data_IF_255521744583
#
_entry.id   IF_255521744583
#
_cell.length_a   1.000
_cell.length_b   1.000
_cell.length_c   1.000
_cell.angle_alpha   90.00
_cell.angle_beta   90.00
_cell.angle_gamma   90.00
#
_symmetry.space_group_name_H-M   'P 1'
#
loop_
_entity.id
_entity.type
_entity.pdbx_description
1 polymer ?
#
# COMPACT_ATOMS: atom_id res chain seq x y z
N UNK A 1 36.75 22.99 -15.24
CA UNK A 1 35.72 23.15 -15.57
C UNK A 1 34.79 21.02 -15.45
N UNK A 2 35.38 20.57 -15.14
CA UNK A 2 34.75 19.03 -14.87
C UNK A 2 34.55 19.22 -13.66
N UNK A 3 34.96 19.48 -12.33
CA UNK A 3 34.34 19.63 -11.14
C UNK A 3 32.96 20.33 -11.35
N UNK A 4 32.81 21.48 -11.37
CA UNK A 4 31.18 21.80 -11.84
C UNK A 4 30.20 20.96 -12.49
N UNK A 5 30.82 20.42 -13.63
CA UNK A 5 30.00 19.32 -14.51
C UNK A 5 29.78 18.05 -13.58
N UNK A 6 30.63 17.48 -12.34
CA UNK A 6 30.37 16.15 -11.47
C UNK A 6 29.74 17.17 -10.37
N UNK A 7 29.75 17.99 -9.77
CA UNK A 7 28.54 18.76 -8.74
C UNK A 7 27.45 18.77 -9.40
N UNK A 8 27.24 19.31 -10.62
CA UNK A 8 25.49 19.71 -11.20
C UNK A 8 25.10 18.17 -11.69
N UNK A 9 25.51 17.50 -12.02
CA UNK A 9 25.07 16.02 -12.10
C UNK A 9 24.69 14.97 -11.06
N UNK A 10 25.55 15.15 -9.93
CA UNK A 10 25.76 14.91 -8.29
C UNK A 10 24.18 15.70 -7.88
N UNK A 11 24.02 17.05 -7.72
CA UNK A 11 22.98 17.27 -7.33
C UNK A 11 21.52 17.15 -8.04
N UNK A 12 21.65 17.31 -9.51
CA UNK A 12 20.34 16.80 -10.64
C UNK A 12 19.81 15.01 -9.69
N UNK A 13 21.03 14.20 -10.14
CA UNK A 13 20.37 12.87 -9.13
C UNK A 13 20.19 12.98 -7.74
N UNK A 14 20.49 13.61 -7.05
CA UNK A 14 19.51 13.75 -5.96
C UNK A 14 18.54 14.37 -5.48
N UNK A 15 18.38 15.43 -6.98
CA UNK A 15 17.42 15.92 -6.78
C UNK A 15 16.20 15.07 -7.61
N UNK A 16 16.32 13.72 -8.36
CA UNK A 16 15.52 13.28 -9.14
C UNK A 16 14.88 12.17 -7.55
N UNK A 17 16.39 11.99 -6.87
CA UNK A 17 15.72 10.76 -5.91
C UNK A 17 14.97 11.21 -4.28
N UNK A 18 15.09 12.53 -4.71
CA UNK A 18 14.08 13.29 -3.70
C UNK A 18 12.88 13.38 -4.41
N UNK A 19 12.82 13.58 -5.33
CA UNK A 19 11.37 13.62 -6.18
C UNK A 19 10.59 12.23 -6.06
N UNK A 20 11.38 11.31 -6.48
CA UNK A 20 10.94 9.82 -6.10
C UNK A 20 10.31 9.41 -4.74
N UNK A 21 11.19 9.81 -3.68
CA UNK A 21 10.78 9.54 -2.31
C UNK A 21 9.91 10.31 -2.33
N UNK A 22 9.68 11.47 -2.90
CA UNK A 22 8.25 12.05 -2.06
C UNK A 22 6.88 11.31 -3.15
N UNK A 23 7.20 11.38 -4.25
CA UNK A 23 5.98 10.85 -4.95
C UNK A 23 5.90 8.85 -4.58
N UNK A 24 6.59 8.62 -4.14
CA UNK A 24 6.44 7.25 -3.81
C UNK A 24 5.16 6.97 -2.94
N UNK A 25 4.23 5.80 -3.21
CA UNK A 25 3.44 5.46 -2.47
C UNK A 25 2.88 3.63 -2.52
N UNK A 26 2.74 3.50 -1.14
CA UNK A 26 2.17 2.27 -1.31
C UNK A 26 1.13 1.60 -1.87
N UNK A 27 1.64 0.64 -3.50
CA UNK A 27 0.48 0.20 -4.13
C UNK A 27 -0.40 -0.66 -4.00
N UNK A 28 -1.56 -0.77 -4.28
CA UNK A 28 -2.63 -1.89 -3.67
C UNK A 28 -2.15 -3.01 -3.88
N UNK A 29 -2.19 -4.01 -2.66
CA UNK A 29 -1.98 -5.17 -2.59
C UNK A 29 -0.04 -5.30 -2.80
N UNK A 30 0.56 -4.67 -2.54
CA UNK A 30 1.99 -4.56 -2.42
C UNK A 30 2.20 -4.71 -0.44
N UNK A 31 3.42 -5.37 -0.48
CA UNK A 31 3.24 -5.76 0.67
C UNK A 31 4.09 -4.83 1.72
N UNK A 32 4.26 -4.41 3.19
CA UNK A 32 5.01 -3.70 3.61
C UNK A 32 6.52 -3.60 3.62
N UNK A 33 6.69 -5.37 3.67
CA UNK A 33 8.15 -5.12 3.74
C UNK A 33 8.71 -4.90 2.24
N UNK A 34 8.16 -5.20 0.92
CA UNK A 34 8.47 -4.95 -0.93
C UNK A 34 7.96 -3.25 -0.82
N UNK A 35 7.26 -2.63 -0.13
CA UNK A 35 7.16 -1.41 0.28
C UNK A 35 7.94 -0.71 0.93
N UNK A 36 8.55 -1.24 2.10
CA UNK A 36 10.00 -0.69 2.89
C UNK A 36 11.08 -0.67 2.33
N UNK A 37 11.35 -2.03 1.55
CA UNK A 37 12.84 -1.69 1.07
C UNK A 37 12.49 -1.14 -0.25
N UNK A 38 11.78 -0.78 -0.76
CA UNK A 38 11.79 0.03 -1.98
C UNK A 38 12.32 1.63 -1.38
N UNK A 39 11.46 1.99 -0.11
CA UNK A 39 11.89 3.32 0.24
C UNK A 39 12.80 3.30 0.91
N UNK A 40 13.82 2.06 1.30
CA UNK A 40 15.25 2.42 1.92
C UNK A 40 16.22 2.21 0.85
N UNK A 41 16.27 1.77 -0.40
CA UNK A 41 16.40 1.63 -1.47
C UNK A 41 17.20 3.18 -1.88
N UNK A 42 15.89 3.92 -1.83
CA UNK A 42 16.07 5.41 -1.92
C UNK A 42 16.81 6.32 -1.22
N UNK A 43 16.35 6.01 -0.16
CA UNK A 43 17.32 6.65 0.83
C UNK A 43 18.60 6.56 1.27
N UNK A 44 18.71 5.24 0.56
CA UNK A 44 20.41 4.91 1.04
C UNK A 44 21.42 4.99 -0.37
N UNK A 45 20.43 5.34 -1.40
CA UNK A 45 21.26 6.31 -2.22
C UNK A 45 21.01 7.65 -2.20
N UNK A 46 20.41 8.05 -1.26
CA UNK A 46 20.15 9.92 -1.11
C UNK A 46 21.48 10.12 -0.06
N UNK A 47 21.87 8.83 1.19
CA UNK A 47 22.87 8.88 2.05
C UNK A 47 24.38 9.00 1.55
N UNK A 48 24.43 7.91 0.44
CA UNK A 48 25.10 8.00 0.03
C UNK A 48 26.01 9.24 -0.76
N UNK A 49 25.13 9.69 -0.82
CA UNK A 49 25.17 11.53 -1.79
C UNK A 49 25.38 12.63 -0.48
N UNK A 50 25.40 12.67 0.83
CA UNK A 50 25.27 13.23 1.76
C UNK A 50 26.93 13.48 2.18
N UNK A 51 27.43 14.72 2.44
CA UNK A 51 28.74 14.57 3.15
C UNK A 51 28.94 13.83 4.14
N UNK A 52 30.28 13.73 3.72
CA UNK A 52 31.21 12.84 5.60
C UNK A 52 31.06 13.59 6.40
N UNK A 53 30.23 13.08 7.61
CA UNK A 53 30.30 13.83 8.69
C UNK A 53 31.80 14.00 9.78
N UNK A 54 32.53 15.32 9.95
CA UNK A 54 33.77 15.42 10.72
C UNK A 54 33.12 15.20 12.45
N UNK A 55 32.14 15.42 12.69
CA UNK A 55 31.91 15.04 14.27
C UNK A 55 30.74 14.19 14.49
N UNK A 56 31.34 13.47 15.72
CA UNK A 56 30.23 11.92 15.45
C UNK A 56 28.86 12.35 16.16
N UNK A 57 28.67 14.16 17.11
CA UNK A 57 27.51 13.75 17.86
C UNK A 57 26.75 14.59 16.39
N UNK A 58 27.04 15.48 15.45
CA UNK A 58 26.48 15.90 14.58
C UNK A 58 25.87 14.75 13.79
N UNK A 59 26.63 13.64 13.40
CA UNK A 59 26.14 12.77 12.64
C UNK A 59 25.13 12.14 13.51
N UNK A 60 25.42 11.62 14.74
CA UNK A 60 24.52 10.86 15.56
C UNK A 60 22.88 12.26 15.73
N UNK A 61 23.25 13.55 15.57
CA UNK A 61 22.20 14.19 15.94
C UNK A 61 21.08 14.65 14.62
N UNK A 62 22.21 14.10 13.55
CA UNK A 62 21.19 14.15 11.26
C UNK A 62 20.40 12.80 11.35
N UNK A 63 21.51 11.70 12.10
CA UNK A 63 20.68 10.67 11.88
C UNK A 63 18.98 10.45 12.75
N UNK A 64 18.79 11.08 14.16
CA UNK A 64 17.69 10.72 14.74
C UNK A 64 17.10 11.60 13.70
N UNK A 65 16.66 12.52 13.43
CA UNK A 65 16.41 13.72 12.61
C UNK A 65 15.62 13.07 10.87
N UNK A 66 16.78 12.32 10.50
CA UNK A 66 16.83 11.46 9.35
C UNK A 66 15.37 10.39 9.82
N UNK A 67 15.75 9.59 10.56
CA UNK A 67 15.08 8.42 11.19
C UNK A 67 13.51 8.98 11.81
N UNK A 68 13.65 10.05 12.25
CA UNK A 68 12.29 10.69 12.45
C UNK A 68 11.43 11.24 11.38
N UNK A 69 12.30 11.65 10.26
CA UNK A 69 11.54 11.75 8.71
C UNK A 69 11.05 10.71 7.97
N UNK A 70 11.95 9.55 7.96
CA UNK A 70 11.96 8.10 7.75
C UNK A 70 10.66 7.86 8.02
N UNK A 71 9.83 7.78 9.65
CA UNK A 71 8.72 7.45 9.46
C UNK A 71 7.72 7.99 9.28
N UNK A 72 7.89 9.14 9.14
CA UNK A 72 6.75 9.93 9.04
C UNK A 72 6.13 10.32 7.15
N UNK A 73 7.33 9.88 6.40
CA UNK A 73 7.40 9.77 4.98
C UNK A 73 6.78 8.72 4.92
N UNK A 74 7.54 7.43 5.89
CA UNK A 74 6.66 5.86 5.29
C UNK A 74 5.20 5.62 5.48
N UNK A 75 4.70 6.06 6.85
CA UNK A 75 3.24 6.44 7.58
C UNK A 75 2.13 7.16 6.40
N UNK A 76 3.02 8.43 6.19
CA UNK A 76 2.17 9.19 4.91
C UNK A 76 2.02 8.48 3.83
N UNK A 77 2.85 7.82 3.05
CA UNK A 77 2.51 6.74 1.85
C UNK A 77 2.52 5.70 1.99
N UNK A 78 1.62 4.62 3.32
CA UNK A 78 0.93 3.42 3.48
C UNK A 78 -0.33 3.91 2.31
N UNK A 79 -0.91 3.00 1.95
CA UNK A 79 -1.91 2.43 1.35
C UNK A 79 -3.34 2.94 2.32
N UNK A 80 -4.24 3.08 2.12
CA UNK A 80 -5.34 3.29 2.67
C UNK A 80 -6.03 2.22 4.14
N UNK A 81 -5.80 1.52 3.49
CA UNK A 81 -6.10 0.15 4.71
C UNK A 81 -5.69 -0.29 5.61
N UNK A 82 -4.33 0.62 5.72
CA UNK A 82 -3.45 1.09 7.62
C UNK A 82 -3.70 2.24 8.05
N UNK A 83 -4.28 3.25 7.39
CA UNK A 83 -5.55 4.22 8.17
C UNK A 83 -5.28 4.33 9.46
N UNK A 84 -6.09 3.22 9.91
CA UNK A 84 -6.59 2.86 11.21
C UNK A 84 -5.23 2.60 12.47
N UNK A 85 -4.55 2.16 12.26
CA UNK A 85 -2.63 1.60 12.75
C UNK A 85 -2.19 2.85 12.55
N UNK A 86 -2.20 3.83 11.64
CA UNK A 86 -1.15 5.02 11.36
C UNK A 86 -1.99 5.87 12.34
N UNK A 87 -3.04 6.25 12.75
CA UNK A 87 -3.34 7.12 13.70
C UNK A 87 -3.20 6.71 15.14
N UNK A 88 -3.16 5.45 15.43
CA UNK A 88 -2.71 4.54 16.51
C UNK A 88 -1.01 4.97 16.72
N UNK A 89 -0.22 4.10 16.07
CA UNK A 89 1.14 4.93 15.72
C UNK A 89 1.35 5.98 16.26
N UNK A 90 0.96 7.42 15.62
CA UNK A 90 1.14 8.48 15.57
C UNK A 90 1.02 8.81 16.77
N UNK A 91 -0.28 9.01 17.51
CA UNK A 91 -0.26 8.91 18.96
C UNK A 91 0.40 8.53 19.67
N UNK A 92 1.47 7.64 19.57
CA UNK A 92 1.98 6.55 20.89
C UNK A 92 3.15 7.75 21.47
N UNK A 93 3.30 7.98 22.91
CA UNK A 93 4.33 8.38 23.31
C UNK A 93 4.99 7.32 24.42
N UNK A 94 6.43 7.37 24.64
CA UNK A 94 7.14 8.03 23.72
C UNK A 94 7.11 7.32 22.41
N UNK A 95 7.37 7.99 21.54
CA UNK A 95 7.24 8.00 19.36
C UNK A 95 8.01 6.23 19.56
N UNK A 96 7.17 5.37 18.39
CA UNK A 96 7.56 4.18 18.33
C UNK A 96 8.71 4.58 17.31
N UNK A 97 10.00 3.47 17.40
CA UNK A 97 10.79 3.47 16.00
C UNK A 97 10.37 3.14 15.04
N UNK A 98 10.95 3.46 13.84
CA UNK A 98 10.50 2.58 12.71
C UNK A 98 10.73 1.16 12.52
N UNK A 99 11.56 0.46 13.20
CA UNK A 99 11.60 -0.91 13.29
C UNK A 99 10.46 -1.70 14.08
N UNK A 100 10.00 -0.48 15.23
CA UNK A 100 8.62 -1.20 15.47
C UNK A 100 7.37 -0.86 14.82
N UNK A 101 7.81 -0.06 13.92
CA UNK A 101 5.94 0.26 13.19
C UNK A 101 6.17 -0.29 12.21
N UNK A 102 7.49 -0.80 11.62
CA UNK A 102 7.09 -1.75 10.26
C UNK A 102 6.79 -2.90 10.93
N UNK A 103 7.09 -3.80 12.28
CA UNK A 103 7.10 -4.82 12.82
C UNK A 103 5.34 -4.80 13.10
N UNK A 104 4.71 -3.62 13.49
CA UNK A 104 3.30 -3.95 13.64
C UNK A 104 2.61 -3.90 12.79
N UNK A 105 2.84 -2.61 11.35
CA UNK A 105 2.01 -3.07 10.40
C UNK A 105 2.41 -4.00 9.40
N UNK A 106 3.10 -5.02 9.86
CA UNK A 106 3.17 -6.47 9.19
C UNK A 106 2.50 -7.37 9.85
N UNK A 107 2.43 -6.81 10.86
CA UNK A 107 1.03 -7.97 11.81
C UNK A 107 -0.35 -7.86 11.40
N UNK A 108 -0.11 -6.36 11.32
CA UNK A 108 -1.58 -5.69 10.58
C UNK A 108 -2.11 -6.43 9.16
N UNK A 109 -1.12 -6.49 8.32
CA UNK A 109 -1.07 -6.93 7.25
C UNK A 109 -1.29 -8.46 6.60
N UNK A 110 -0.98 -8.90 8.00
CA UNK A 110 -0.95 -10.31 7.87
C UNK A 110 -3.12 -10.93 8.96
N UNK A 111 -3.26 -9.72 9.55
CA UNK A 111 -4.20 -9.78 10.39
C UNK A 111 -5.86 -9.43 9.13
N UNK A 112 -4.87 -8.33 8.22
CA UNK A 112 -6.02 -8.14 7.43
C UNK A 112 -6.72 -8.87 5.98
N UNK A 113 -5.37 -9.43 5.62
CA UNK A 113 -5.22 -10.65 4.73
C UNK A 113 -6.17 -11.81 5.56
N UNK A 114 -6.13 -12.16 6.63
CA UNK A 114 -6.96 -12.90 7.15
C UNK A 114 -8.30 -12.75 7.26
N UNK A 115 -8.99 -11.16 7.71
CA UNK A 115 -10.59 -10.84 7.69
C UNK A 115 -10.83 -10.99 6.08
N UNK A 116 -9.82 -10.48 4.93
CA UNK A 116 -10.40 -10.61 3.70
C UNK A 116 -10.88 -12.02 3.29
N UNK A 117 -9.87 -13.50 4.14
CA UNK A 117 -9.77 -14.88 3.33
C UNK A 117 -11.52 -15.11 3.85
N UNK A 118 -11.77 -14.96 5.54
CA UNK A 118 -13.02 -14.98 6.14
C UNK A 118 -14.36 -14.41 5.25
N UNK A 119 -14.16 -12.91 4.48
CA UNK A 119 -15.17 -12.69 4.17
C UNK A 119 -15.37 -13.07 3.12
N UNK A 120 -14.38 -13.58 2.10
CA UNK A 120 -14.67 -14.67 1.06
C UNK A 120 -15.39 -15.91 1.01
N UNK A 121 -14.94 -16.39 1.99
CA UNK A 121 -15.55 -17.57 2.60
C UNK A 121 -17.58 -17.20 2.96
N UNK A 122 -17.53 -16.34 3.41
CA UNK A 122 -19.06 -16.09 4.77
C UNK A 122 -19.92 -15.78 2.79
N UNK A 123 -19.33 -14.66 2.03
CA UNK A 123 -19.76 -14.67 0.25
C UNK A 123 -20.85 -16.35 -0.11
N UNK A 124 -19.43 -17.09 0.04
CA UNK A 124 -19.54 -18.07 -1.01
C UNK A 124 -20.40 -19.19 -0.19
N UNK A 125 -20.85 -19.07 1.02
CA UNK A 125 -21.87 -19.97 1.55
C UNK A 125 -23.38 -19.08 1.63
N UNK A 126 -23.52 -17.88 1.36
CA UNK A 126 -25.03 -17.28 1.13
C UNK A 126 -25.25 -17.37 -0.03
N UNK A 127 -24.79 -17.69 -1.58
CA UNK A 127 -25.20 -17.78 -2.51
C UNK A 127 -26.31 -19.22 -2.71
N UNK A 128 -27.57 -18.69 -2.89
CA UNK A 128 -28.69 -19.32 -2.55
C UNK A 128 -28.41 -20.73 -3.99
N UNK A 129 -28.04 -21.57 -3.91
CA UNK A 129 -28.20 -22.70 -4.95
C UNK A 129 -29.37 -22.08 -5.87
N UNK A 130 -29.63 -21.73 -6.92
CA UNK A 130 -31.44 -21.82 -7.34
C UNK A 130 -31.25 -23.40 -7.96
N UNK A 131 -32.41 -24.40 -7.65
CA UNK A 131 -32.37 -25.51 -8.13
C UNK A 131 -33.00 -24.95 -9.92
N UNK A 132 -32.28 -25.73 -10.60
CA UNK A 132 -32.91 -25.55 -12.17
C UNK A 132 -34.19 -26.24 -11.97
N UNK A 133 -35.53 -25.58 -12.05
CA UNK A 133 -36.58 -26.35 -11.95
C UNK A 133 -36.75 -26.54 -14.04
N UNK A 134 -36.97 -27.97 -14.36
CA UNK A 134 -37.04 -28.62 -15.12
C UNK A 134 -38.75 -28.16 -15.68
N UNK A 135 -39.15 -27.84 -16.38
CA UNK A 135 -40.33 -27.19 -16.62
C UNK A 135 -41.24 -28.80 -17.39
N UNK A 136 -42.38 -29.50 -16.32
CA UNK A 136 -42.92 -30.26 -17.68
C UNK A 136 -43.50 -30.00 -18.84
N UNK A 137 -43.50 -30.97 -19.79
CA UNK A 137 -44.18 -30.34 -21.43
C UNK A 137 -45.48 -30.77 -20.88
N UNK A 138 -46.14 -30.05 -21.66
CA UNK A 138 -47.90 -30.05 -22.05
C UNK A 138 -48.06 -30.26 -23.16
N UNK A 139 -47.94 -31.43 -23.70
CA UNK A 139 -48.77 -31.70 -24.97
C UNK A 139 -50.43 -31.64 -24.99
N UNK A 140 -50.73 -31.16 -26.07
CA UNK A 140 -52.35 -31.27 -26.73
C UNK A 140 -52.84 -30.61 -26.96
N UNK A 141 -53.52 -30.62 -28.39
CA UNK A 141 -53.87 -30.23 -29.39
C UNK A 141 -55.30 -29.54 -28.97
N UNK A 142 -55.92 -28.13 -30.21
CA UNK A 142 -57.36 -28.53 -31.00
C UNK A 142 -58.46 -27.43 -30.52
N UNK A 143 -58.01 -26.12 -31.86
CA UNK A 143 -59.36 -25.44 -32.44
C UNK A 143 -60.58 -25.08 -31.77
N UNK A 144 -60.64 -23.89 -32.64
CA UNK A 144 -61.96 -23.33 -32.84
C UNK A 144 -62.31 -22.05 -32.95
N UNK A 145 -62.32 -21.55 -34.54
CA UNK A 145 -62.99 -20.89 -35.45
C UNK A 145 -63.33 -19.66 -34.51
N UNK A 146 -63.19 -18.31 -35.94
CA UNK A 146 -63.78 -17.26 -36.54
C UNK A 146 -64.72 -16.15 -35.52
N UNK A 147 -64.45 -15.32 -36.73
CA UNK A 147 -64.98 -14.38 -37.11
C UNK A 147 -64.49 -12.66 -36.05
N UNK A 148 -64.72 -11.13 -36.97
CA UNK A 148 -65.06 -11.27 -38.08
C UNK A 148 -64.90 -9.61 -38.14
N UNK A 149 -64.98 -8.85 -38.92
CA UNK A 149 -64.75 -7.28 -39.29
C UNK A 149 -64.13 -6.34 -38.67
N UNK A 150 -63.78 -4.90 -39.44
CA UNK A 150 -64.18 -4.00 -40.28
C UNK A 150 -62.62 -3.50 -40.86
#
# INVERSE_FOLDING_TARGET
>A
MLAKRYSTTHGSMKYQLVVELHQLRQEPGQSINDYYDQLCFIWDQIDISDPTWACSKDAQQYASIRDEFLLYAFLMSLHKDFEPIRGQLLNRSPAPSLNTVVNELVREEARLATLQAQNKLNVLVITPSTPLIEQPQQSGDFSGSSNRRK
#
